data_IF_616126850027
#
_entry.id   IF_616126850027
#
_cell.length_a   1.000
_cell.length_b   1.000
_cell.length_c   1.000
_cell.angle_alpha   90.00
_cell.angle_beta   90.00
_cell.angle_gamma   90.00
#
_symmetry.space_group_name_H-M   'P 1'
#
loop_
_entity.id
_entity.type
_entity.pdbx_description
1 polymer ?
#
# COMPACT_ATOMS: atom_id res chain seq x y z
N UNK A 1 -27.24 6.91 -1.09
CA UNK A 1 -26.40 5.68 -1.64
C UNK A 1 -26.33 4.91 -0.91
N UNK A 2 -26.36 3.71 -0.81
CA UNK A 2 -26.36 2.16 0.16
C UNK A 2 -25.05 2.33 0.97
N UNK A 3 -24.74 2.36 2.00
CA UNK A 3 -23.15 2.35 2.65
C UNK A 3 -22.32 0.70 1.68
N UNK A 4 -21.33 1.04 1.80
CA UNK A 4 -20.23 0.06 1.52
C UNK A 4 -19.40 -0.32 2.17
N UNK A 5 -20.23 -2.00 2.89
CA UNK A 5 -19.06 -2.46 4.08
C UNK A 5 -18.20 -3.50 3.21
N UNK A 6 -17.05 -2.88 3.29
CA UNK A 6 -15.96 -3.63 2.84
C UNK A 6 -14.93 -4.58 3.89
N UNK A 7 -14.18 -5.49 3.90
CA UNK A 7 -13.23 -6.41 4.58
C UNK A 7 -11.72 -5.63 3.77
N UNK A 8 -11.23 -5.63 4.39
CA UNK A 8 -9.43 -5.25 3.96
C UNK A 8 -8.31 -5.96 4.43
N UNK A 9 -7.69 -6.89 4.49
CA UNK A 9 -6.40 -7.05 4.81
C UNK A 9 -5.28 -6.47 4.36
N UNK A 10 -4.54 -5.58 5.69
CA UNK A 10 -3.20 -5.51 5.79
C UNK A 10 -2.18 -6.28 6.74
N UNK A 11 -1.32 -6.05 5.91
CA UNK A 11 0.01 -6.55 6.19
C UNK A 11 0.86 -6.20 6.46
N UNK A 12 1.76 -6.29 7.63
CA UNK A 12 3.44 -5.76 8.26
C UNK A 12 4.73 -6.73 8.02
N UNK A 13 5.82 -6.75 7.19
CA UNK A 13 6.86 -7.16 7.26
C UNK A 13 8.10 -6.43 7.88
N UNK A 14 8.73 -7.20 8.79
CA UNK A 14 10.03 -6.53 9.28
C UNK A 14 10.63 -7.09 10.24
N UNK A 15 11.66 -6.58 11.19
CA UNK A 15 12.27 -6.51 12.31
C UNK A 15 12.51 -5.71 13.02
N UNK A 16 12.65 -6.10 14.93
CA UNK A 16 12.15 -7.38 15.30
C UNK A 16 10.59 -7.44 15.61
N UNK A 17 9.99 -8.55 16.26
CA UNK A 17 8.61 -9.09 16.36
C UNK A 17 8.10 -7.56 16.63
N UNK A 18 8.32 -6.86 17.87
CA UNK A 18 7.74 -6.28 18.75
C UNK A 18 7.42 -4.41 17.82
N UNK A 19 8.21 -4.53 16.95
CA UNK A 19 8.33 -2.89 16.14
C UNK A 19 7.09 -3.67 14.88
N UNK A 20 7.35 -4.69 14.61
CA UNK A 20 6.45 -5.38 13.84
C UNK A 20 4.31 -5.23 13.97
N UNK A 21 4.22 -5.82 15.34
CA UNK A 21 3.50 -5.85 15.81
C UNK A 21 2.80 -4.64 16.02
N UNK A 22 3.78 -3.45 16.82
CA UNK A 22 3.31 -2.42 16.57
C UNK A 22 3.03 -1.43 15.68
N UNK A 23 3.49 -1.60 14.36
CA UNK A 23 3.36 -0.70 13.23
C UNK A 23 1.88 -1.40 12.57
N UNK A 24 0.96 -2.28 13.18
CA UNK A 24 0.20 -3.34 11.97
C UNK A 24 -1.03 -2.23 13.53
N UNK A 25 -0.93 -2.46 14.58
CA UNK A 25 -1.35 -1.47 16.20
C UNK A 25 -1.41 0.02 15.24
N UNK A 26 -0.87 0.46 15.20
CA UNK A 26 -0.34 1.78 14.41
C UNK A 26 -1.52 1.99 13.03
N UNK A 27 -1.06 1.00 12.14
CA UNK A 27 -1.99 1.03 10.92
C UNK A 27 -3.32 0.72 11.24
N UNK A 28 -3.59 -0.01 12.22
CA UNK A 28 -5.62 0.08 12.60
C UNK A 28 -5.80 1.22 13.43
N UNK A 29 -4.96 1.73 13.75
CA UNK A 29 -5.24 2.93 14.90
C UNK A 29 -5.38 3.96 13.81
N UNK A 30 -4.67 4.29 13.02
CA UNK A 30 -4.62 5.31 11.79
C UNK A 30 -6.56 5.04 11.11
N UNK A 31 -6.90 3.90 10.08
CA UNK A 31 -7.90 3.13 9.68
C UNK A 31 -9.00 3.73 10.95
N UNK A 32 -8.96 3.41 12.16
CA UNK A 32 -10.22 4.03 13.37
C UNK A 32 -10.32 5.53 13.18
N UNK A 33 -9.24 5.79 12.70
CA UNK A 33 -9.50 7.33 13.35
C UNK A 33 -9.76 8.28 11.72
N UNK A 34 -9.69 7.62 11.23
CA UNK A 34 -10.04 8.11 8.97
C UNK A 34 -11.58 8.73 9.12
N UNK A 35 -11.71 9.87 8.58
CA UNK A 35 -12.47 10.25 8.31
C UNK A 35 -13.84 9.43 7.49
N UNK A 36 -15.29 9.82 7.60
CA UNK A 36 -15.64 8.68 6.56
C UNK A 36 -15.54 7.24 6.88
N UNK A 37 -14.83 6.76 7.56
CA UNK A 37 -14.16 5.24 7.71
C UNK A 37 -15.27 5.01 9.08
N UNK A 38 -16.48 4.06 8.86
CA UNK A 38 -16.61 3.72 10.32
C UNK A 38 -16.23 2.19 10.49
N UNK A 39 -15.20 1.63 11.16
CA UNK A 39 -14.83 -0.03 11.72
C UNK A 39 -15.83 -0.69 12.51
N UNK A 40 -16.19 -1.57 11.94
CA UNK A 40 -17.25 -2.68 12.75
C UNK A 40 -16.35 -3.69 13.12
N UNK A 41 -15.24 -3.74 12.55
CA UNK A 41 -14.46 -5.49 13.27
C UNK A 41 -13.06 -5.72 12.95
N UNK A 42 -12.41 -5.71 13.92
CA UNK A 42 -11.02 -5.68 13.70
C UNK A 42 -10.37 -7.28 13.66
N UNK A 43 -10.49 -8.58 13.13
CA UNK A 43 -8.98 -9.52 13.72
C UNK A 43 -7.38 -9.30 13.25
N UNK A 44 -7.39 -9.43 14.17
CA UNK A 44 -5.41 -8.97 14.09
C UNK A 44 -4.51 -10.56 14.91
N UNK A 45 -3.89 -11.10 13.94
CA UNK A 45 -3.22 -12.25 13.92
C UNK A 45 -1.90 -11.78 14.69
N UNK A 46 -1.21 -12.99 15.39
CA UNK A 46 0.01 -12.92 16.11
C UNK A 46 1.14 -12.75 14.81
N UNK A 47 2.14 -11.90 15.16
CA UNK A 47 3.40 -12.24 14.37
C UNK A 47 4.19 -13.28 14.06
N UNK A 48 4.29 -14.05 13.03
CA UNK A 48 5.08 -15.49 12.83
C UNK A 48 6.19 -15.15 12.47
N UNK A 49 7.24 -15.81 12.80
CA UNK A 49 8.64 -15.69 12.16
C UNK A 49 8.87 -16.33 10.94
N UNK A 50 9.50 -15.48 9.83
CA UNK A 50 9.70 -15.85 8.60
C UNK A 50 11.46 -16.18 8.15
N UNK A 51 11.86 -16.43 7.12
CA UNK A 51 13.17 -16.34 6.60
C UNK A 51 13.85 -15.05 6.69
N UNK A 52 14.93 -15.27 7.24
CA UNK A 52 15.84 -14.08 7.18
C UNK A 52 15.74 -13.05 8.77
N UNK A 53 15.15 -13.93 9.77
CA UNK A 53 14.84 -12.97 11.11
C UNK A 53 13.92 -11.91 10.90
N UNK A 54 13.01 -12.18 9.56
CA UNK A 54 11.65 -11.55 9.21
C UNK A 54 10.69 -11.52 10.45
N UNK A 55 9.37 -10.79 10.74
CA UNK A 55 8.57 -11.26 11.05
C UNK A 55 7.31 -10.61 10.45
N UNK A 56 6.28 -11.56 9.94
CA UNK A 56 4.79 -11.07 9.34
C UNK A 56 3.71 -11.12 10.27
N UNK A 57 3.36 -9.91 10.34
CA UNK A 57 1.91 -10.44 10.83
C UNK A 57 0.62 -9.67 9.90
N UNK A 58 -0.77 -9.41 9.86
CA UNK A 58 -1.53 -9.25 8.99
C UNK A 58 -3.08 -9.10 10.03
N UNK A 59 -3.68 -8.33 9.87
CA UNK A 59 -4.84 -7.77 10.08
C UNK A 59 -6.20 -7.70 9.07
N UNK A 60 -7.73 -8.41 9.30
CA UNK A 60 -8.49 -8.16 8.76
C UNK A 60 -9.27 -7.10 9.50
N UNK A 61 -9.71 -6.23 8.60
CA UNK A 61 -10.49 -4.67 8.83
C UNK A 61 -11.92 -4.53 8.13
N UNK A 62 -12.90 -5.11 8.80
CA UNK A 62 -14.07 -4.57 8.45
C UNK A 62 -14.80 -3.41 8.62
N UNK A 63 -15.12 -2.34 7.40
CA UNK A 63 -15.55 -1.04 7.61
C UNK A 63 -16.63 -0.50 6.73
N UNK A 64 -17.07 0.57 7.26
CA UNK A 64 -18.41 0.91 6.18
C UNK A 64 -17.94 2.32 5.89
N UNK A 65 -18.27 2.36 4.50
CA UNK A 65 -18.01 3.88 3.64
C UNK A 65 -19.04 3.98 3.03
N UNK A 66 -18.81 5.74 2.92
CA UNK A 66 -20.30 6.09 2.25
C UNK A 66 -20.14 6.24 0.69
N UNK A 67 -18.94 6.13 -0.17
CA UNK A 67 -18.82 6.25 -1.38
C UNK A 67 -18.00 5.30 -1.60
N UNK A 68 -17.51 5.04 -3.41
CA UNK A 68 -16.74 4.28 -3.89
C UNK A 68 -15.28 5.46 -3.80
N UNK A 69 -15.33 6.37 -3.74
CA UNK A 69 -14.01 6.78 -4.00
C UNK A 69 -12.92 7.40 -2.70
N UNK A 70 -13.97 7.19 -1.68
CA UNK A 70 -13.56 7.03 0.10
C UNK A 70 -12.67 5.57 0.39
N UNK A 71 -13.49 4.40 -0.06
CA UNK A 71 -13.12 3.35 -0.46
C UNK A 71 -11.63 3.41 -1.01
N UNK A 72 -11.37 3.86 -2.16
CA UNK A 72 -10.37 4.21 -2.90
C UNK A 72 -9.03 4.15 -2.04
N UNK A 73 -9.79 5.92 -1.75
CA UNK A 73 -8.25 6.44 -0.97
C UNK A 73 -7.60 5.34 0.57
N UNK A 74 -8.41 4.67 0.86
CA UNK A 74 -8.36 3.75 1.98
C UNK A 74 -7.27 2.96 1.23
N UNK A 75 -7.20 2.43 0.11
CA UNK A 75 -6.71 1.58 -0.40
C UNK A 75 -5.46 2.09 -0.85
N UNK A 76 -5.16 3.11 -1.13
CA UNK A 76 -3.82 4.37 -1.43
C UNK A 76 -3.40 4.43 -0.51
N UNK A 77 -3.97 4.67 0.61
CA UNK A 77 -3.59 5.18 1.51
C UNK A 77 -2.50 3.97 2.80
N UNK A 78 -3.59 2.94 2.65
CA UNK A 78 -2.86 1.93 3.46
C UNK A 78 -2.80 0.76 2.91
N UNK A 79 -2.75 0.51 1.27
CA UNK A 79 -2.36 -0.43 0.17
C UNK A 79 -2.56 -1.87 1.01
N UNK A 80 -3.82 -1.75 1.33
CA UNK A 80 -4.06 -3.54 1.78
C UNK A 80 -3.55 -4.71 0.50
N UNK A 81 -3.33 -5.68 0.83
CA UNK A 81 -2.91 -7.10 0.45
C UNK A 81 -4.44 -7.66 -0.33
N UNK A 82 -5.86 -7.45 0.28
CA UNK A 82 -6.47 -7.33 -0.25
C UNK A 82 -7.77 -6.94 -0.23
N UNK A 83 -9.16 -6.81 -0.84
CA UNK A 83 -10.06 -5.84 -1.03
C UNK A 83 -10.96 -6.51 -1.01
N UNK A 84 -12.25 -6.64 -0.11
CA UNK A 84 -13.33 -7.63 -0.64
C UNK A 84 -14.75 -6.96 0.19
N UNK A 85 -15.69 -6.50 -0.84
CA UNK A 85 -16.92 -5.67 -0.76
C UNK A 85 -18.41 -6.78 -0.15
N UNK A 86 -18.48 -6.41 1.06
CA UNK A 86 -19.37 -7.35 1.30
C UNK A 86 -20.56 -6.96 0.82
N UNK A 87 -20.83 -5.81 1.24
CA UNK A 87 -21.96 -5.15 0.48
C UNK A 87 -21.79 -3.82 0.05
N UNK A 88 -22.99 -3.19 -0.89
CA UNK A 88 -23.41 -4.10 -1.92
C UNK A 88 -23.15 -5.31 -2.59
N UNK A 89 -24.57 -5.90 -2.93
CA UNK A 89 -23.94 -6.71 -4.09
C UNK A 89 -23.61 -6.59 -5.23
N UNK A 90 -24.41 -5.36 -5.97
CA UNK A 90 -23.96 -4.56 -6.53
C UNK A 90 -24.61 -3.11 -6.34
N UNK A 91 -23.92 -2.36 -7.38
CA UNK A 91 -23.57 -0.49 -7.25
C UNK A 91 -23.89 -0.28 -8.64
N UNK A 92 -24.85 0.68 -8.87
CA UNK A 92 -24.81 1.90 -10.14
C UNK A 92 -24.01 3.04 -9.79
N UNK A 93 -22.94 3.15 -10.74
CA UNK A 93 -21.95 4.69 -10.66
C UNK A 93 -21.97 5.26 -12.08
N UNK A 94 -22.19 6.33 -11.03
CA UNK A 94 -21.98 7.66 -12.49
C UNK A 94 -20.38 7.56 -12.79
N UNK A 95 -20.74 7.40 -14.61
CA UNK A 95 -19.97 7.66 -15.42
C UNK A 95 -18.50 8.55 -15.05
N UNK A 96 -18.75 9.51 -14.58
CA UNK A 96 -17.94 10.90 -14.29
C UNK A 96 -17.20 10.36 -12.79
N UNK A 97 -17.82 9.82 -11.79
CA UNK A 97 -17.08 8.82 -10.62
C UNK A 97 -16.02 8.17 -11.41
N UNK A 98 -16.81 6.80 -12.05
CA UNK A 98 -15.57 5.89 -12.49
C UNK A 98 -14.79 6.55 -13.20
N UNK A 99 -14.80 7.74 -14.11
CA UNK A 99 -13.64 7.99 -14.91
C UNK A 99 -12.74 9.03 -14.33
N UNK A 100 -13.16 9.61 -13.38
CA UNK A 100 -12.36 10.32 -11.99
C UNK A 100 -11.31 9.28 -11.20
N UNK A 101 -11.94 8.24 -10.92
CA UNK A 101 -11.04 7.45 -10.10
C UNK A 101 -10.05 6.54 -11.49
N UNK A 102 -10.33 6.27 -12.37
CA UNK A 102 -9.53 5.86 -13.29
C UNK A 102 -8.38 6.65 -13.65
N UNK A 103 -8.69 8.09 -13.79
CA UNK A 103 -7.82 9.28 -14.27
C UNK A 103 -6.77 9.27 -12.40
N UNK A 104 -7.16 8.96 -11.58
CA UNK A 104 -6.05 8.67 -10.47
C UNK A 104 -5.39 7.54 -10.38
N UNK A 105 -6.09 5.91 -10.69
CA UNK A 105 -5.41 5.24 -10.95
C UNK A 105 -4.19 5.23 -11.28
N UNK A 106 -4.74 6.06 -13.08
CA UNK A 106 -2.87 6.10 -13.71
C UNK A 106 -2.04 7.59 -13.59
N UNK A 107 -2.67 8.21 -12.71
CA UNK A 107 -2.08 9.57 -12.29
C UNK A 107 -0.88 8.84 -11.57
N UNK A 108 -1.61 8.25 -10.54
CA UNK A 108 -0.57 6.99 -9.42
C UNK A 108 0.64 6.22 -10.25
N UNK A 109 -0.22 5.57 -11.12
CA UNK A 109 0.68 4.40 -12.29
C UNK A 109 1.84 5.59 -13.03
N UNK A 110 1.19 6.38 -13.58
CA UNK A 110 2.74 7.03 -14.42
C UNK A 110 3.84 7.94 -13.32
N UNK A 111 3.51 8.32 -12.11
CA UNK A 111 4.39 8.47 -10.73
C UNK A 111 5.18 7.58 -10.63
N UNK A 112 4.73 6.14 -10.00
CA UNK A 112 5.19 5.18 -10.02
C UNK A 112 6.39 4.65 -11.31
N UNK A 113 5.81 4.71 -12.01
CA UNK A 113 6.55 4.52 -13.72
C UNK A 113 7.87 5.63 -13.70
N UNK A 114 7.79 6.72 -13.19
CA UNK A 114 8.88 7.72 -13.06
C UNK A 114 10.08 7.38 -12.32
N UNK A 115 9.36 7.41 -10.84
CA UNK A 115 10.23 6.87 -9.54
C UNK A 115 11.36 5.65 -10.14
N UNK A 116 10.47 4.31 -10.75
CA UNK A 116 11.10 3.60 -11.45
C UNK A 116 12.38 3.65 -12.24
N UNK A 117 11.67 4.49 -13.38
CA UNK A 117 12.86 4.85 -14.01
C UNK A 117 13.92 5.38 -13.68
N UNK A 118 13.67 6.40 -13.21
CA UNK A 118 14.54 6.92 -11.69
C UNK A 118 15.76 6.49 -11.21
N UNK A 119 15.29 5.87 -10.18
CA UNK A 119 16.05 4.38 -9.73
C UNK A 119 16.46 3.63 -10.68
N UNK A 120 16.15 2.96 -12.21
CA UNK A 120 16.67 1.78 -12.62
C UNK A 120 17.97 3.03 -13.18
N UNK A 121 17.88 3.94 -13.69
CA UNK A 121 18.83 5.11 -14.48
C UNK A 121 20.22 5.35 -13.31
N UNK A 122 20.35 5.51 -11.86
CA UNK A 122 20.91 5.63 -11.00
C UNK A 122 21.30 4.49 -10.34
N UNK A 123 21.03 3.27 -10.36
CA UNK A 123 21.23 2.21 -10.48
C UNK A 123 22.26 1.39 -11.18
N UNK A 124 21.76 1.95 -12.84
CA UNK A 124 22.67 1.64 -13.86
C UNK A 124 24.19 2.53 -13.78
N UNK A 125 24.09 3.93 -13.53
CA UNK A 125 24.76 5.04 -13.20
C UNK A 125 26.27 4.10 -11.83
N UNK A 126 25.92 4.14 -10.91
CA UNK A 126 26.36 3.53 -9.88
C UNK A 126 27.38 2.16 -9.73
N UNK A 127 26.33 0.75 -10.83
CA UNK A 127 27.15 -0.03 -11.33
C UNK A 127 27.89 0.45 -11.90
N UNK A 128 28.33 0.95 -12.76
CA UNK A 128 29.26 1.41 -14.04
C UNK A 128 30.61 1.77 -13.18
N UNK A 129 30.25 2.71 -12.45
CA UNK A 129 31.35 3.41 -11.01
C UNK A 129 31.79 2.53 -10.27
N UNK A 130 30.74 1.52 -9.70
CA UNK A 130 31.38 0.40 -8.96
C UNK A 130 32.53 -0.37 -9.85
N UNK A 131 32.26 -0.59 -10.98
CA UNK A 131 33.11 -1.51 -12.14
C UNK A 131 34.16 -0.25 -12.45
N UNK A 132 34.02 0.67 -12.98
CA UNK A 132 35.19 1.60 -12.73
C UNK A 132 36.40 1.70 -11.93
N UNK A 133 35.99 1.66 -10.43
CA UNK A 133 36.63 1.78 -9.14
C UNK A 133 37.30 0.44 -8.96
N UNK A 134 36.62 -0.63 -9.08
CA UNK A 134 37.48 -1.83 -9.13
C UNK A 134 38.32 -2.20 -10.38
N UNK A 135 38.16 -1.63 -11.41
CA UNK A 135 39.16 -1.94 -12.62
C UNK A 135 40.16 -0.88 -12.06
N UNK A 136 39.95 0.05 -11.52
CA UNK A 136 40.87 1.33 -11.20
C UNK A 136 41.28 2.33 -12.31
N UNK A 137 40.05 2.51 -12.98
CA UNK A 137 40.13 3.19 -14.46
C UNK A 137 39.72 4.81 -13.90
N UNK A 138 40.65 5.82 -14.01
CA UNK A 138 40.47 7.38 -13.67
C UNK A 138 39.11 7.61 -14.24
N UNK A 139 38.43 8.56 -13.23
CA UNK A 139 37.22 9.38 -13.64
C UNK A 139 36.98 9.95 -14.41
N UNK A 140 35.96 9.80 -15.38
CA UNK A 140 35.99 10.22 -16.95
C UNK A 140 35.34 11.77 -16.27
N UNK A 141 35.95 12.66 -16.16
CA UNK A 141 35.17 13.48 -15.86
C UNK A 141 35.20 14.96 -17.10
N UNK A 142 33.51 14.65 -18.20
CA UNK A 142 32.94 15.10 -18.99
C UNK A 142 32.51 16.42 -18.58
#
# INVERSE_FOLDING_TARGET
MKPIVTRITVEVLGSPKEHVEKALVDVINKIKTEKQVEVQKVNAYEAKEMDNKLWSTFADIEFETKDLKKLMDVCYDFMPSNIEILEPVGMEIETVVVQDLLNDVLTKLHKYTMVLRKLQTENIYMMKELERIRDGKPKVIQ
#
